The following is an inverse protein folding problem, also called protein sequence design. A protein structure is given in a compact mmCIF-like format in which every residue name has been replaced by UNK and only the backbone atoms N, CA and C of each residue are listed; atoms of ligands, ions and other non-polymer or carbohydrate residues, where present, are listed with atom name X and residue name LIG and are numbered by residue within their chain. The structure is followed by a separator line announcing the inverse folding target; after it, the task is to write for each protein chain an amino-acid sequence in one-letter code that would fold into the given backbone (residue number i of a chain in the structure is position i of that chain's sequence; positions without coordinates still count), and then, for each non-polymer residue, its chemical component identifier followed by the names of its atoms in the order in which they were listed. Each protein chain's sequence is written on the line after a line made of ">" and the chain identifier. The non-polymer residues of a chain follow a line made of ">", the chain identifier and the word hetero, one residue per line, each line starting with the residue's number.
data_IF_504575423869
#
_entry.id   IF_504575423869
#
_cell.length_a   1.000
_cell.length_b   1.000
_cell.length_c   1.000
_cell.angle_alpha   90.00
_cell.angle_beta   90.00
_cell.angle_gamma   90.00
#
_symmetry.space_group_name_H-M   'P 1'
#
loop_
_entity.id
_entity.type
_entity.pdbx_description
1 polymer ?
#
# COMPACT_ATOMS: atom_id res chain seq x y z
N UNK A 1 -61.59 53.66 -8.52
CA UNK A 1 -61.48 53.54 -6.77
C UNK A 1 -61.28 52.18 -6.34
N UNK A 2 -62.40 51.58 -7.01
CA UNK A 2 -62.18 49.65 -7.16
C UNK A 2 -61.78 48.76 -7.66
N UNK A 3 -61.72 49.51 -9.02
CA UNK A 3 -60.93 48.90 -9.91
C UNK A 3 -59.22 49.16 -9.84
N UNK A 4 -58.74 49.99 -9.38
CA UNK A 4 -57.23 50.46 -8.87
C UNK A 4 -57.00 49.60 -7.66
N UNK A 5 -57.98 49.14 -6.41
CA UNK A 5 -58.12 48.73 -5.44
C UNK A 5 -57.36 46.95 -5.42
N UNK A 6 -58.56 46.47 -6.97
CA UNK A 6 -58.50 44.95 -7.13
C UNK A 6 -57.09 45.04 -8.15
N UNK A 7 -56.48 45.96 -8.52
CA UNK A 7 -55.02 45.72 -9.80
C UNK A 7 -54.04 45.95 -8.76
N UNK A 8 -54.14 46.98 -7.29
CA UNK A 8 -53.05 46.60 -6.52
C UNK A 8 -52.78 45.29 -5.85
N UNK A 9 -54.13 44.45 -5.86
CA UNK A 9 -54.13 43.72 -4.48
C UNK A 9 -53.78 42.18 -5.72
N UNK A 10 -54.05 42.12 -6.86
CA UNK A 10 -53.59 41.28 -7.46
C UNK A 10 -52.11 41.33 -7.91
N UNK A 11 -51.24 42.69 -8.24
CA UNK A 11 -49.97 43.19 -8.40
C UNK A 11 -48.96 42.39 -7.00
N UNK A 12 -49.64 42.79 -5.76
CA UNK A 12 -49.25 42.55 -4.80
C UNK A 12 -49.10 41.07 -4.53
N UNK A 13 -50.45 40.33 -4.90
CA UNK A 13 -50.71 38.88 -4.93
C UNK A 13 -49.64 37.95 -6.14
N UNK A 14 -49.54 38.40 -7.04
CA UNK A 14 -48.20 38.14 -8.04
C UNK A 14 -46.46 38.26 -7.55
N UNK A 15 -46.41 39.25 -7.05
CA UNK A 15 -45.17 39.46 -6.79
C UNK A 15 -44.93 38.77 -5.43
N UNK A 16 -45.56 38.13 -4.46
CA UNK A 16 -45.37 37.57 -3.42
C UNK A 16 -45.55 36.09 -3.34
N UNK A 17 -46.23 35.80 -4.60
CA UNK A 17 -46.13 34.26 -5.00
C UNK A 17 -44.65 34.13 -6.23
N UNK A 18 -43.47 35.31 -6.33
CA UNK A 18 -43.01 35.09 -7.62
C UNK A 18 -41.37 34.87 -5.88
N UNK A 19 -41.41 35.79 -5.17
CA UNK A 19 -40.85 35.04 -3.57
C UNK A 19 -40.42 33.91 -2.88
N UNK A 20 -41.54 32.95 -3.03
CA UNK A 20 -41.68 31.68 -2.34
C UNK A 20 -40.96 30.48 -3.51
N UNK A 21 -40.32 31.11 -4.90
CA UNK A 21 -39.45 29.93 -6.06
C UNK A 21 -37.95 30.42 -5.49
N UNK A 22 -38.01 30.75 -4.08
CA UNK A 22 -35.77 30.72 -3.85
C UNK A 22 -35.66 28.99 -3.54
N UNK A 23 -35.86 28.60 -4.58
CA UNK A 23 -35.30 27.44 -4.75
C UNK A 23 -33.70 27.40 -3.87
N UNK A 24 -33.89 26.93 -2.86
CA UNK A 24 -32.25 26.47 -1.93
C UNK A 24 -31.43 26.01 -2.50
N UNK A 25 -30.88 26.19 -3.19
CA UNK A 25 -30.01 25.49 -3.96
C UNK A 25 -28.81 24.83 -2.60
N UNK A 26 -28.72 23.89 -2.33
CA UNK A 26 -27.65 23.33 -1.26
C UNK A 26 -26.80 22.55 -2.25
N UNK A 27 -25.51 23.17 -2.09
CA UNK A 27 -24.69 22.03 -2.88
C UNK A 27 -24.69 21.16 -1.61
N UNK A 28 -24.62 20.03 -2.54
CA UNK A 28 -24.63 18.76 -2.36
C UNK A 28 -23.25 18.17 -1.93
N UNK A 29 -22.77 18.10 -1.05
CA UNK A 29 -21.28 18.02 -0.22
C UNK A 29 -20.84 16.19 -1.47
N UNK A 30 -19.83 16.71 -2.22
CA UNK A 30 -19.82 15.07 -3.22
C UNK A 30 -18.55 14.38 -2.31
N UNK A 31 -18.88 13.60 -1.52
CA UNK A 31 -17.94 12.63 -0.55
C UNK A 31 -17.89 11.03 -1.56
N UNK A 32 -16.28 10.50 -1.57
CA UNK A 32 -15.99 9.82 -2.00
C UNK A 32 -15.18 8.99 -0.83
N UNK A 33 -15.55 7.42 -0.99
CA UNK A 33 -14.66 6.61 -0.64
C UNK A 33 -13.42 5.88 -1.44
N UNK A 34 -12.55 5.34 -1.06
CA UNK A 34 -11.26 4.74 -1.28
C UNK A 34 -11.00 3.30 -0.57
N UNK A 35 -11.34 2.48 -1.21
CA UNK A 35 -10.42 1.02 -0.36
C UNK A 35 -8.86 0.63 -0.52
N UNK A 36 -8.15 1.05 -0.15
CA UNK A 36 -6.69 1.34 -0.51
C UNK A 36 -5.70 -0.28 -0.14
N UNK A 37 -6.52 -0.84 0.74
CA UNK A 37 -6.41 -1.83 0.82
C UNK A 37 -6.21 -3.15 -0.47
N UNK A 38 -7.80 -3.36 -1.19
CA UNK A 38 -7.73 -3.25 -2.54
C UNK A 38 -7.08 -3.17 -3.53
N UNK A 39 -6.59 -1.43 -3.51
CA UNK A 39 -5.56 -0.89 -4.51
C UNK A 39 -4.54 -1.59 -4.20
N UNK A 40 -4.17 -1.53 -3.43
CA UNK A 40 -2.43 -2.12 -2.76
C UNK A 40 -2.43 -3.60 -3.42
N UNK A 41 -3.55 -4.23 -3.79
CA UNK A 41 -3.80 -5.90 -4.17
C UNK A 41 -3.91 -5.79 -5.23
N UNK A 42 -4.97 -4.95 -6.28
CA UNK A 42 -4.75 -5.34 -7.53
C UNK A 42 -3.58 -4.40 -8.49
N UNK A 43 -3.34 -3.55 -7.27
CA UNK A 43 -2.42 -2.55 -8.32
C UNK A 43 -1.28 -3.64 -8.84
N UNK A 44 -1.07 -3.48 -10.34
CA UNK A 44 -0.05 -3.86 -11.22
C UNK A 44 1.66 -3.60 -10.09
N UNK A 45 2.13 -1.95 -10.01
CA UNK A 45 2.65 -1.84 -9.40
C UNK A 45 3.22 -2.81 -8.14
N UNK A 46 2.43 -3.18 -7.54
CA UNK A 46 2.77 -4.07 -6.07
C UNK A 46 3.37 -5.52 -6.82
N UNK A 47 2.96 -6.18 -7.95
CA UNK A 47 3.54 -7.11 -8.30
C UNK A 47 4.60 -7.10 -8.93
N UNK A 48 5.10 -5.52 -9.43
CA UNK A 48 6.63 -5.52 -9.80
C UNK A 48 7.34 -4.97 -8.70
N UNK A 49 7.02 -4.79 -7.70
CA UNK A 49 7.83 -3.98 -6.54
C UNK A 49 8.22 -5.37 -6.10
N UNK A 50 7.44 -6.27 -5.83
CA UNK A 50 8.05 -7.79 -5.24
C UNK A 50 8.47 -8.87 -6.29
N UNK A 51 8.55 -8.46 -7.53
CA UNK A 51 9.85 -9.10 -8.68
C UNK A 51 10.66 -7.97 -8.38
N UNK A 52 10.74 -6.94 -7.94
CA UNK A 52 12.09 -6.13 -7.65
C UNK A 52 13.05 -6.63 -6.13
N UNK A 53 12.17 -6.58 -5.46
CA UNK A 53 12.60 -6.76 -4.30
C UNK A 53 13.49 -8.57 -4.18
N UNK A 54 12.81 -9.22 -5.14
CA UNK A 54 13.08 -10.80 -5.12
C UNK A 54 14.10 -10.73 -6.16
N UNK A 55 14.48 -10.01 -6.99
CA UNK A 55 15.63 -9.91 -7.92
C UNK A 55 16.87 -9.57 -6.65
N UNK A 56 16.74 -7.93 -6.35
CA UNK A 56 17.90 -7.31 -5.46
C UNK A 56 18.25 -8.01 -4.68
N UNK A 57 17.51 -8.88 -3.70
CA UNK A 57 17.72 -9.77 -2.61
C UNK A 57 18.21 -11.10 -2.92
N UNK A 58 17.85 -11.66 -4.17
CA UNK A 58 18.39 -13.05 -4.39
C UNK A 58 19.67 -13.77 -4.28
N UNK A 59 20.70 -12.69 -4.93
CA UNK A 59 21.91 -12.89 -4.66
C UNK A 59 22.58 -13.74 -3.18
N UNK A 60 22.09 -12.63 -1.57
CA UNK A 60 22.01 -12.71 -0.98
C UNK A 60 21.35 -13.68 0.16
N UNK A 61 20.49 -14.26 -0.68
CA UNK A 61 19.86 -15.67 0.05
C UNK A 61 20.58 -16.89 -0.62
N UNK A 62 20.93 -16.74 -1.97
CA UNK A 62 21.85 -18.06 -2.21
C UNK A 62 22.94 -17.88 -1.27
N UNK A 63 23.53 -17.07 -0.96
CA UNK A 63 24.92 -16.92 -0.24
C UNK A 63 24.49 -17.03 1.46
N UNK A 64 23.39 -16.88 2.03
CA UNK A 64 22.64 -17.77 2.88
C UNK A 64 22.48 -19.47 2.74
N UNK A 65 22.27 -19.26 2.30
CA UNK A 65 21.70 -21.16 1.58
C UNK A 65 22.89 -21.92 1.40
N UNK A 66 24.07 -21.80 0.72
CA UNK A 66 25.50 -21.80 0.94
C UNK A 66 26.19 -21.96 1.45
N UNK A 67 26.68 -21.04 2.40
CA UNK A 67 26.52 -21.20 4.37
C UNK A 67 25.64 -22.64 4.92
N UNK A 68 24.81 -22.09 4.65
CA UNK A 68 24.15 -23.27 5.60
C UNK A 68 24.12 -24.53 4.93
N UNK A 69 24.63 -24.32 4.20
CA UNK A 69 25.15 -26.22 3.08
C UNK A 69 26.58 -26.80 4.25
N UNK A 70 27.46 -25.53 3.98
CA UNK A 70 28.58 -25.52 4.39
C UNK A 70 28.66 -25.86 5.84
N UNK A 71 28.00 -24.73 6.97
CA UNK A 71 27.81 -25.76 7.71
C UNK A 71 27.37 -27.04 8.17
N UNK A 72 26.35 -27.42 7.33
CA UNK A 72 25.58 -28.88 7.55
C UNK A 72 27.26 -29.80 7.04
N UNK A 73 27.74 -29.76 6.35
CA UNK A 73 28.53 -30.53 5.27
C UNK A 73 29.88 -30.92 6.58
N UNK A 74 29.94 -29.67 7.03
CA UNK A 74 31.47 -29.91 8.10
C UNK A 74 31.13 -30.54 9.89
N UNK A 75 29.43 -30.15 10.28
CA UNK A 75 28.25 -30.71 10.96
C UNK A 75 29.04 -32.33 10.55
N UNK A 76 27.97 -32.72 9.56
CA UNK A 76 27.93 -34.25 9.47
C UNK A 76 29.70 -35.10 9.00
N UNK A 77 30.44 -33.71 8.77
CA UNK A 77 31.80 -34.85 8.43
C UNK A 77 32.85 -34.67 10.02
N UNK A 78 31.90 -34.09 11.07
CA UNK A 78 32.64 -34.33 12.34
C UNK A 78 31.85 -35.52 13.26
N UNK A 79 30.56 -35.72 12.80
CA UNK A 79 29.80 -36.39 13.28
C UNK A 79 30.31 -38.24 12.84
N UNK A 80 30.62 -37.71 11.25
CA UNK A 80 30.94 -39.58 11.08
C UNK A 80 32.17 -40.03 11.09
N UNK A 81 33.13 -38.50 10.94
CA UNK A 81 34.86 -39.14 10.53
C UNK A 81 35.16 -38.37 11.94
N UNK A 82 34.56 -38.24 13.30
CA UNK A 82 35.06 -37.66 14.10
C UNK A 82 35.98 -38.52 15.12
N UNK A 83 36.15 -39.83 14.73
CA UNK A 83 36.70 -40.92 15.52
C UNK A 83 38.07 -41.18 14.73
N UNK A 84 38.21 -40.51 13.84
CA UNK A 84 39.47 -41.23 12.93
C UNK A 84 39.84 -39.49 11.96
N UNK A 85 39.89 -38.02 12.20
CA UNK A 85 40.66 -37.34 12.19
C UNK A 85 41.18 -37.40 13.21
N UNK A 86 41.77 -36.42 12.99
CA UNK A 86 43.25 -35.98 14.09
C UNK A 86 42.91 -34.75 15.22
N UNK A 87 42.99 -34.38 16.24
CA UNK A 87 42.41 -33.79 17.25
C UNK A 87 42.43 -31.98 16.65
N UNK A 88 43.82 -32.12 15.82
CA UNK A 88 44.04 -30.46 15.45
C UNK A 88 42.89 -30.30 14.23
N UNK A 89 42.90 -31.47 13.85
CA UNK A 89 41.64 -30.97 11.97
C UNK A 89 40.51 -31.21 13.39
N UNK A 90 40.25 -31.91 13.65
CA UNK A 90 38.89 -31.79 14.38
C UNK A 90 38.52 -30.56 14.82
N UNK A 91 39.44 -30.35 16.16
CA UNK A 91 39.77 -28.25 16.59
C UNK A 91 39.31 -27.61 15.60
N UNK A 92 40.05 -27.26 14.41
CA UNK A 92 39.68 -26.78 13.41
C UNK A 92 38.40 -26.28 12.61
N UNK A 93 38.11 -28.07 12.27
CA UNK A 93 36.69 -27.17 12.12
C UNK A 93 35.78 -27.14 12.61
N UNK A 94 35.88 -27.76 13.86
CA UNK A 94 34.53 -27.21 15.14
C UNK A 94 34.87 -25.73 15.01
N UNK A 95 35.87 -24.97 14.90
CA UNK A 95 35.87 -23.90 14.70
C UNK A 95 35.25 -22.69 13.47
N UNK A 96 35.67 -23.56 12.30
CA UNK A 96 35.52 -22.69 11.35
C UNK A 96 33.47 -22.95 11.50
N UNK A 97 33.14 -24.83 11.96
CA UNK A 97 31.93 -24.40 12.02
C UNK A 97 31.46 -23.15 12.68
N UNK A 98 31.67 -23.05 13.85
CA UNK A 98 31.37 -22.08 14.60
C UNK A 98 31.48 -20.50 13.98
N UNK A 99 32.54 -20.27 13.45
CA UNK A 99 33.00 -18.68 12.68
C UNK A 99 32.04 -18.68 11.87
N UNK A 100 31.64 -20.05 10.95
CA UNK A 100 30.42 -19.75 9.57
C UNK A 100 28.99 -19.77 10.54
N UNK A 101 28.68 -20.29 11.36
CA UNK A 101 26.99 -20.26 12.37
C UNK A 101 27.26 -18.64 12.78
N UNK A 102 28.38 -17.97 12.98
CA UNK A 102 27.95 -16.58 13.54
C UNK A 102 28.17 -15.49 12.58
N UNK A 103 28.82 -15.90 11.24
CA UNK A 103 28.54 -14.66 9.80
C UNK A 103 27.03 -15.28 9.46
N UNK A 104 26.46 -16.20 9.66
CA UNK A 104 25.68 -16.90 8.75
C UNK A 104 24.13 -15.78 9.97
N UNK A 105 24.34 -16.17 11.52
CA UNK A 105 23.17 -15.25 11.88
C UNK A 105 23.39 -13.93 11.44
N UNK A 106 24.61 -13.46 11.07
CA UNK A 106 24.73 -11.98 11.39
C UNK A 106 24.04 -11.72 9.55
N UNK A 107 25.07 -12.45 8.93
CA UNK A 107 23.93 -11.75 7.54
C UNK A 107 22.47 -12.31 7.37
N UNK A 108 21.93 -13.17 8.06
CA UNK A 108 20.58 -13.08 8.12
C UNK A 108 19.55 -12.07 8.43
N UNK A 109 20.72 -11.56 10.17
CA UNK A 109 19.71 -10.39 10.52
C UNK A 109 19.17 -9.19 9.64
N UNK A 110 20.83 -9.16 9.02
CA UNK A 110 20.81 -7.88 7.76
C UNK A 110 20.01 -8.22 7.01
N UNK A 111 20.25 -8.92 6.42
CA UNK A 111 19.10 -9.52 5.22
C UNK A 111 17.91 -9.14 5.26
N UNK A 112 16.95 -9.45 6.25
CA UNK A 112 15.87 -9.67 6.97
C UNK A 112 15.56 -7.59 7.06
N UNK A 113 16.38 -7.18 8.34
CA UNK A 113 16.49 -6.14 8.18
C UNK A 113 16.50 -5.24 6.97
N UNK A 114 17.05 -5.50 6.19
CA UNK A 114 16.89 -4.98 4.62
C UNK A 114 15.67 -5.27 4.02
N UNK A 115 15.38 -6.28 3.58
CA UNK A 115 13.99 -6.87 3.10
C UNK A 115 12.93 -5.81 3.68
N UNK A 116 13.00 -5.07 4.85
CA UNK A 116 12.08 -4.92 5.66
C UNK A 116 11.67 -3.77 5.46
N UNK A 117 13.16 -3.18 5.56
CA UNK A 117 13.37 -1.48 5.09
C UNK A 117 12.58 -1.55 3.36
N UNK A 118 13.40 -1.89 2.54
CA UNK A 118 13.03 -2.00 1.32
C UNK A 118 11.55 -1.88 0.91
N UNK A 119 10.56 -3.06 1.40
CA UNK A 119 9.50 -3.74 1.35
C UNK A 119 8.67 -1.77 2.18
N UNK A 120 8.80 -1.67 3.40
CA UNK A 120 8.46 -0.42 3.37
C UNK A 120 8.38 0.88 3.19
N UNK A 121 9.76 0.92 1.90
CA UNK A 121 10.05 2.11 1.06
C UNK A 121 9.24 1.87 -0.09
N UNK A 122 9.53 0.57 -0.59
CA UNK A 122 8.08 0.35 -1.75
C UNK A 122 6.79 0.66 -1.38
N UNK A 123 6.18 0.16 -0.52
CA UNK A 123 5.00 0.66 0.25
C UNK A 123 4.81 1.81 0.23
N UNK A 124 5.83 2.72 0.74
CA UNK A 124 5.60 4.35 1.35
C UNK A 124 5.43 5.09 -0.22
N UNK A 125 6.47 4.54 -0.96
CA UNK A 125 6.04 4.92 -2.65
C UNK A 125 4.88 4.47 -3.34
N UNK A 126 4.40 3.54 -3.30
CA UNK A 126 2.88 2.87 -3.77
C UNK A 126 1.41 3.86 -3.08
N UNK A 127 2.24 4.31 -1.58
CA UNK A 127 0.91 4.95 -1.13
C UNK A 127 1.19 6.24 -1.68
N UNK A 128 2.06 6.86 -1.82
CA UNK A 128 1.95 8.24 -2.41
C UNK A 128 1.47 8.34 -3.67
N UNK A 129 1.70 7.60 -4.64
CA UNK A 129 1.09 6.96 -6.28
C UNK A 129 -0.09 7.02 -6.14
N UNK A 130 -0.84 6.01 -5.22
CA UNK A 130 -2.49 6.44 -4.59
C UNK A 130 -3.25 7.53 -4.36
N UNK A 131 -2.26 8.33 -3.18
CA UNK A 131 -2.57 9.37 -3.01
C UNK A 131 -2.62 10.46 -3.96
N UNK A 132 -1.57 10.41 -4.86
CA UNK A 132 -1.44 11.33 -6.48
C UNK A 132 -2.77 10.89 -7.36
N UNK A 133 -3.38 9.71 -7.50
CA UNK A 133 -4.43 8.83 -8.28
C UNK A 133 -5.59 9.63 -7.39
N UNK A 134 -5.97 9.66 -6.45
CA UNK A 134 -7.38 10.21 -5.39
C UNK A 134 -6.93 11.22 -5.97
N UNK A 135 -6.24 12.21 -5.49
CA UNK A 135 -6.26 13.70 -5.72
C UNK A 135 -6.49 14.18 -6.83
N UNK A 136 -5.82 13.25 -7.80
CA UNK A 136 -6.58 13.53 -9.44
C UNK A 136 -8.02 13.05 -9.81
N UNK A 137 -8.21 11.89 -9.74
CA UNK A 137 -9.96 11.36 -9.65
C UNK A 137 -10.77 12.62 -8.97
N UNK A 138 -10.08 13.23 -7.60
CA UNK A 138 -11.06 13.97 -7.07
C UNK A 138 -11.21 15.17 -7.39
N UNK A 139 -10.35 15.75 -8.20
CA UNK A 139 -9.79 16.71 -8.84
C UNK A 139 -10.87 16.86 -10.22
N UNK A 140 -10.60 16.08 -11.12
CA UNK A 140 -11.25 15.70 -12.69
C UNK A 140 -12.78 15.52 -12.27
N UNK A 141 -13.56 14.92 -10.60
CA UNK A 141 -14.87 14.54 -10.56
C UNK A 141 -15.38 15.70 -10.10
N UNK A 142 -14.70 16.52 -9.38
CA UNK A 142 -15.12 17.48 -8.30
C UNK A 142 -15.75 17.14 -7.09
N UNK A 143 -15.20 15.87 -5.98
CA UNK A 143 -15.15 15.66 -5.38
C UNK A 143 -14.81 16.62 -4.11
N UNK A 144 -15.40 16.83 -3.45
CA UNK A 144 -14.69 18.09 -2.17
C UNK A 144 -14.61 17.19 -1.12
N UNK A 145 -14.86 15.79 -0.39
CA UNK A 145 -13.66 15.06 0.18
C UNK A 145 -13.56 13.50 -0.30
N UNK A 146 -12.47 12.90 -0.09
CA UNK A 146 -12.53 11.61 -0.33
C UNK A 146 -11.43 10.95 0.72
N UNK A 147 -12.33 9.87 1.17
CA UNK A 147 -11.73 9.58 2.75
C UNK A 147 -11.84 8.01 2.65
N UNK A 148 -10.43 7.45 3.34
CA UNK A 148 -9.86 6.08 3.14
C UNK A 148 -9.66 5.51 4.77
N UNK A 149 -9.75 4.33 5.01
CA UNK A 149 -9.57 3.92 6.23
C UNK A 149 -10.57 4.36 7.31
N UNK A 150 -10.83 3.86 8.63
CA UNK A 150 -11.86 4.16 9.52
C UNK A 150 -13.11 4.27 9.27
N UNK A 151 -14.25 3.71 8.29
CA UNK A 151 -15.30 3.82 7.76
C UNK A 151 -16.02 2.44 7.70
N UNK A 152 -17.06 1.92 8.70
CA UNK A 152 -17.73 1.19 8.88
C UNK A 152 -18.37 0.62 7.78
N UNK A 153 -18.73 1.69 6.90
CA UNK A 153 -19.66 1.67 5.72
C UNK A 153 -19.94 2.24 4.61
N UNK A 154 -19.12 2.18 3.82
CA UNK A 154 -19.64 3.31 2.60
C UNK A 154 -20.54 2.64 1.56
N UNK A 155 -21.35 3.27 0.57
CA UNK A 155 -22.09 2.39 -0.02
C UNK A 155 -21.65 2.65 -1.54
N UNK A 156 -21.84 1.59 -2.67
CA UNK A 156 -20.98 1.57 -4.19
C UNK A 156 -21.04 2.71 -4.65
N UNK A 157 -22.15 3.48 -4.30
CA UNK A 157 -22.52 4.91 -5.00
C UNK A 157 -21.21 6.02 -4.93
N UNK A 158 -20.48 6.07 -3.88
CA UNK A 158 -19.38 6.82 -3.11
C UNK A 158 -17.82 5.93 -3.45
N UNK A 159 -18.14 5.08 -4.08
CA UNK A 159 -16.94 4.25 -4.13
C UNK A 159 -16.06 4.47 -5.57
N UNK A 160 -14.64 4.98 -5.15
CA UNK A 160 -13.83 5.68 -6.16
C UNK A 160 -12.73 4.50 -6.25
N UNK A 161 -12.67 2.93 -5.89
CA UNK A 161 -11.58 2.17 -5.71
C UNK A 161 -11.46 2.01 -7.07
N UNK A 162 -12.05 1.55 -8.05
CA UNK A 162 -11.98 0.95 -9.18
C UNK A 162 -11.31 2.26 -9.92
N UNK A 163 -12.13 3.53 -9.73
CA UNK A 163 -11.37 4.59 -10.65
C UNK A 163 -9.90 5.11 -10.47
N UNK A 164 -9.78 5.09 -9.11
CA UNK A 164 -8.11 4.94 -8.78
C UNK A 164 -7.27 3.75 -9.12
N UNK A 165 -8.12 2.77 -9.05
CA UNK A 165 -6.98 1.92 -9.67
C UNK A 165 -6.64 1.68 -10.49
N UNK A 166 -7.89 2.34 -12.11
CA UNK A 166 -7.42 2.89 -13.06
C UNK A 166 -6.64 3.99 -13.36
N UNK A 167 -6.68 4.79 -12.92
CA UNK A 167 -5.72 5.98 -12.69
C UNK A 167 -4.56 5.54 -12.57
N UNK A 168 -3.94 4.97 -11.37
CA UNK A 168 -2.53 4.00 -11.34
C UNK A 168 -1.83 3.00 -12.85
N UNK A 169 -2.98 2.03 -13.02
CA UNK A 169 -2.86 1.29 -14.18
C UNK A 169 -2.55 2.03 -15.59
N UNK A 170 -3.38 3.26 -15.83
CA UNK A 170 -3.10 3.85 -17.37
C UNK A 170 -1.38 4.03 -17.66
N UNK A 171 -1.37 3.06 -18.71
CA UNK A 171 -0.50 3.10 -19.67
C UNK A 171 -1.24 4.60 -20.90
#
# INVERSE_FOLDING_TARGET
>A
MIHLLKSILVTVLLATSALTFSSVSFAELKVGYVQVDKILQDAPQTAESGKKLEREFSPRSLDLDRMQKQIKDIETTLDKDGITISETDRRNKERDASNLKIEFQRKQRELREDINLRKNEELATLQDRINKAVQSVAKAEMYDLVVYGGVAYASEKIDLTDKVLKSLGKK
#
